data_IF_742518262566
#
_entry.id   IF_742518262566
#
_cell.length_a   1.000
_cell.length_b   1.000
_cell.length_c   1.000
_cell.angle_alpha   90.00
_cell.angle_beta   90.00
_cell.angle_gamma   90.00
#
_symmetry.space_group_name_H-M   'P 1'
#
loop_
_entity.id
_entity.type
_entity.pdbx_description
1 polymer ?
#
# COMPACT_ATOMS: atom_id res chain seq x y z
N UNK A 1 -1.57 -89.89 30.23
CA UNK A 1 -2.80 -88.59 29.92
C UNK A 1 -2.06 -87.79 30.62
N UNK A 2 -1.60 -86.92 29.57
CA UNK A 2 -0.97 -84.90 30.28
C UNK A 2 -1.55 -84.24 29.46
N UNK A 3 -2.75 -83.38 30.15
CA UNK A 3 -3.55 -82.11 29.92
C UNK A 3 -2.55 -80.93 29.45
N UNK A 4 -2.19 -79.91 28.63
CA UNK A 4 -1.84 -78.91 28.11
C UNK A 4 -2.78 -77.75 28.02
N UNK A 5 -2.27 -77.26 29.30
CA UNK A 5 -3.35 -75.69 29.21
C UNK A 5 -2.32 -74.74 28.04
N UNK A 6 -3.30 -74.14 27.50
CA UNK A 6 -2.98 -72.65 26.74
C UNK A 6 -3.45 -71.48 27.34
N UNK A 7 -2.75 -70.80 27.82
CA UNK A 7 -2.89 -69.48 28.42
C UNK A 7 -3.02 -68.45 27.03
N UNK A 8 -3.91 -68.28 26.60
CA UNK A 8 -3.80 -66.91 25.42
C UNK A 8 -3.65 -65.65 26.36
N UNK A 9 -2.68 -64.71 26.38
CA UNK A 9 -2.39 -63.37 26.02
C UNK A 9 -3.24 -62.58 25.83
N UNK A 10 -4.01 -61.72 26.00
CA UNK A 10 -4.53 -60.77 25.29
C UNK A 10 -3.53 -59.59 25.12
N UNK A 11 -3.17 -59.08 24.16
CA UNK A 11 -3.20 -57.79 24.03
C UNK A 11 -3.64 -56.55 23.87
N UNK A 12 -3.97 -55.63 24.97
CA UNK A 12 -4.80 -54.74 25.20
C UNK A 12 -3.93 -53.40 24.26
N UNK A 13 -4.11 -53.51 23.10
CA UNK A 13 -3.70 -52.39 22.17
C UNK A 13 -4.42 -50.67 22.59
N UNK A 14 -3.65 -50.02 23.05
CA UNK A 14 -4.08 -48.99 23.60
C UNK A 14 -4.17 -48.07 22.09
N UNK A 15 -5.17 -47.57 21.88
CA UNK A 15 -5.29 -46.68 21.09
C UNK A 15 -5.41 -45.17 21.02
N UNK A 16 -4.39 -44.48 21.36
CA UNK A 16 -3.88 -43.11 21.55
C UNK A 16 -4.98 -42.13 20.15
N UNK A 17 -6.10 -42.22 20.53
CA UNK A 17 -6.54 -40.99 19.92
C UNK A 17 -6.15 -39.68 20.17
N UNK A 18 -5.22 -39.27 18.80
CA UNK A 18 -4.63 -37.75 19.09
C UNK A 18 -5.95 -36.86 18.39
N UNK A 19 -5.76 -36.03 19.29
CA UNK A 19 -6.65 -35.08 18.90
C UNK A 19 -6.70 -34.32 17.88
N UNK A 20 -7.75 -34.86 17.35
CA UNK A 20 -8.22 -33.92 15.35
C UNK A 20 -8.29 -32.38 15.63
N UNK A 21 -7.35 -32.05 15.53
CA UNK A 21 -7.19 -30.42 15.92
C UNK A 21 -8.42 -30.09 14.18
N UNK A 22 -9.53 -29.82 15.04
CA UNK A 22 -10.43 -29.25 14.11
C UNK A 22 -9.95 -27.91 13.41
N UNK A 23 -9.37 -28.40 11.91
CA UNK A 23 -9.63 -27.29 11.02
C UNK A 23 -10.51 -26.60 10.64
N UNK A 24 -10.75 -25.31 11.78
CA UNK A 24 -11.50 -24.35 11.31
C UNK A 24 -11.66 -23.48 10.24
N UNK A 25 -12.41 -24.12 9.14
CA UNK A 25 -11.56 -23.92 7.38
C UNK A 25 -11.57 -22.25 7.48
N UNK A 26 -10.51 -21.50 7.04
CA UNK A 26 -11.21 -20.45 6.44
C UNK A 26 -12.00 -19.72 5.54
N UNK A 27 -13.25 -19.59 5.74
CA UNK A 27 -14.68 -19.37 5.54
C UNK A 27 -13.91 -18.01 4.43
N UNK A 28 -14.02 -18.20 3.24
CA UNK A 28 -13.70 -17.30 2.21
C UNK A 28 -14.96 -17.34 1.22
N UNK A 29 -15.55 -16.50 0.51
CA UNK A 29 -16.45 -17.04 -0.74
C UNK A 29 -16.08 -17.57 -1.59
N UNK A 30 -16.12 -18.63 -2.52
CA UNK A 30 -15.27 -18.86 -3.27
C UNK A 30 -15.04 -18.32 -4.53
N UNK A 31 -15.12 -16.95 -4.33
CA UNK A 31 -14.84 -16.05 -5.47
C UNK A 31 -14.91 -14.77 -4.67
N UNK A 32 -14.08 -13.94 -4.54
CA UNK A 32 -13.29 -12.83 -4.29
C UNK A 32 -12.93 -11.43 -5.76
N UNK A 33 -13.18 -10.87 -5.30
CA UNK A 33 -12.85 -9.75 -6.11
C UNK A 33 -11.65 -8.50 -5.38
N UNK A 34 -10.57 -7.97 -6.32
CA UNK A 34 -9.93 -7.14 -5.38
C UNK A 34 -9.70 -6.19 -6.59
N UNK A 35 -9.64 -4.78 -6.20
CA UNK A 35 -8.79 -3.73 -7.12
C UNK A 35 -7.36 -4.14 -6.81
N UNK A 36 -6.67 -3.88 -7.58
CA UNK A 36 -4.96 -3.41 -7.47
C UNK A 36 -4.84 -2.53 -8.96
N UNK A 37 -2.99 -2.22 -8.54
CA UNK A 37 -2.76 -1.14 -9.59
C UNK A 37 -2.87 -2.17 -10.85
N UNK A 38 -2.37 -0.85 -11.89
CA UNK A 38 -2.04 -0.99 -13.36
C UNK A 38 -1.60 -2.15 -13.35
N UNK A 39 -1.68 -3.24 -14.62
CA UNK A 39 -1.07 -4.70 -15.07
C UNK A 39 0.63 -4.77 -15.47
N UNK A 40 0.88 -5.08 -14.11
CA UNK A 40 2.48 -5.18 -14.47
C UNK A 40 2.92 -4.29 -13.05
N UNK A 41 2.14 -3.58 -12.43
CA UNK A 41 2.90 -3.10 -11.23
C UNK A 41 2.99 -4.28 -10.06
N UNK A 42 3.88 -4.10 -8.94
CA UNK A 42 4.01 -4.50 -8.28
C UNK A 42 3.27 -5.52 -7.04
N UNK A 43 2.21 -4.64 -6.52
CA UNK A 43 0.81 -4.87 -6.28
C UNK A 43 -0.04 -5.58 -7.06
N UNK A 44 -0.20 -4.73 -8.35
CA UNK A 44 -0.80 -6.29 -9.36
C UNK A 44 -0.82 -7.58 -9.56
N UNK A 45 0.67 -7.61 -9.14
CA UNK A 45 1.97 -8.76 -9.94
C UNK A 45 1.49 -10.07 -8.13
N UNK A 46 1.59 -9.44 -7.13
CA UNK A 46 1.64 -9.98 -5.86
C UNK A 46 0.07 -10.40 -5.84
N UNK A 47 -0.86 -9.49 -6.08
CA UNK A 47 -2.67 -10.07 -5.78
C UNK A 47 -2.21 -11.15 -7.01
N UNK A 48 -1.63 -11.45 -7.88
CA UNK A 48 -2.33 -12.67 -8.71
C UNK A 48 -1.45 -13.93 -8.26
N UNK A 49 -0.38 -13.26 -7.54
CA UNK A 49 0.22 -14.31 -6.81
C UNK A 49 -0.39 -14.94 -5.46
N UNK A 50 -0.66 -14.46 -4.79
CA UNK A 50 -1.87 -14.64 -3.58
C UNK A 50 -3.16 -15.33 -4.09
N UNK A 51 -3.46 -14.90 -5.26
CA UNK A 51 -4.85 -15.44 -5.92
C UNK A 51 -4.65 -17.02 -6.27
N UNK A 52 -3.03 -17.25 -6.64
CA UNK A 52 -2.97 -18.32 -7.10
C UNK A 52 -3.16 -19.68 -5.84
N UNK A 53 -2.41 -19.19 -5.09
CA UNK A 53 -2.25 -20.04 -3.36
C UNK A 53 -3.52 -19.94 -2.88
N UNK A 54 -4.36 -19.05 -3.23
CA UNK A 54 -5.79 -18.83 -2.49
C UNK A 54 -6.42 -20.36 -3.48
N UNK A 55 -6.09 -20.13 -5.08
CA UNK A 55 -7.20 -21.19 -5.71
C UNK A 55 -6.73 -22.68 -5.32
N UNK A 56 -5.18 -22.78 -5.30
CA UNK A 56 -4.58 -23.70 -5.20
C UNK A 56 -4.93 -24.76 -3.46
N UNK A 57 -5.38 -23.76 -2.39
CA UNK A 57 -4.88 -24.54 -1.02
C UNK A 57 -6.64 -24.16 -0.79
N UNK A 58 -7.17 -23.44 -1.02
CA UNK A 58 -8.79 -23.10 -0.42
C UNK A 58 -9.43 -23.14 -1.54
N UNK A 59 -9.43 -23.63 -3.12
CA UNK A 59 -10.21 -23.34 -3.90
C UNK A 59 -11.21 -22.34 -4.30
N UNK A 60 -10.49 -20.97 -3.69
CA UNK A 60 -10.94 -19.78 -3.79
C UNK A 60 -10.73 -19.06 -4.49
N UNK A 61 -11.38 -18.36 -5.89
CA UNK A 61 -10.78 -17.93 -6.98
C UNK A 61 -10.85 -15.80 -6.58
N UNK A 62 -9.44 -15.64 -6.91
CA UNK A 62 -9.16 -14.42 -6.62
C UNK A 62 -9.16 -13.65 -8.25
N UNK A 63 -10.44 -12.81 -8.26
CA UNK A 63 -10.29 -11.72 -9.58
C UNK A 63 -9.50 -10.63 -9.04
N UNK A 64 -8.85 -10.00 -9.77
CA UNK A 64 -7.58 -8.65 -9.72
C UNK A 64 -8.29 -8.15 -10.78
N UNK A 65 -9.19 -6.36 -10.69
CA UNK A 65 -9.23 -5.90 -11.05
C UNK A 65 -8.40 -4.48 -11.27
N UNK A 66 -7.13 -4.42 -12.46
CA UNK A 66 -6.41 -3.26 -12.61
C UNK A 66 -7.48 -1.77 -12.75
N UNK A 67 -6.42 -1.17 -12.10
CA UNK A 67 -6.79 0.44 -11.67
C UNK A 67 -5.73 1.13 -12.31
N UNK A 68 -6.03 2.20 -13.32
CA UNK A 68 -4.58 3.24 -13.90
C UNK A 68 -4.07 4.18 -13.25
N UNK A 69 -4.86 4.75 -11.69
CA UNK A 69 -4.67 5.53 -11.22
C UNK A 69 -5.37 5.08 -9.64
N UNK A 70 -4.95 6.19 -8.60
CA UNK A 70 -5.68 5.77 -7.44
C UNK A 70 -7.21 5.85 -6.90
N UNK A 71 -7.65 7.06 -8.07
CA UNK A 71 -8.84 6.91 -7.68
C UNK A 71 -9.69 6.10 -8.80
N UNK A 72 -9.30 5.08 -10.25
CA UNK A 72 -10.11 4.18 -10.37
C UNK A 72 -9.86 3.06 -9.45
N UNK A 73 -8.59 2.81 -8.66
CA UNK A 73 -8.57 1.52 -8.04
C UNK A 73 -9.58 1.82 -6.87
N UNK A 74 -9.56 3.40 -6.01
CA UNK A 74 -10.02 3.21 -4.92
C UNK A 74 -11.56 3.15 -5.20
N UNK A 75 -12.21 3.50 -6.47
CA UNK A 75 -13.88 3.67 -6.58
C UNK A 75 -14.63 2.15 -6.33
N UNK A 76 -14.19 1.27 -6.69
CA UNK A 76 -15.29 0.07 -6.68
C UNK A 76 -15.00 -0.21 -4.99
N UNK A 77 -13.89 0.22 -4.09
CA UNK A 77 -13.84 -0.09 -2.78
C UNK A 77 -14.71 0.43 -1.96
N UNK A 78 -14.70 1.80 -2.71
CA UNK A 78 -15.72 2.99 -1.67
C UNK A 78 -17.21 2.35 -1.90
N UNK A 79 -17.88 1.89 -3.14
CA UNK A 79 -18.65 2.12 -3.45
C UNK A 79 -19.40 0.59 -3.32
N UNK A 80 -18.70 -0.20 -2.28
CA UNK A 80 -18.87 -1.92 -1.71
C UNK A 80 -18.80 -3.17 -3.32
N UNK A 81 -18.27 -2.62 -4.38
CA UNK A 81 -18.25 -3.17 -5.48
C UNK A 81 -17.37 -4.31 -5.53
N UNK A 82 -16.00 -4.12 -4.22
CA UNK A 82 -15.52 -5.16 -4.00
C UNK A 82 -15.00 -4.76 -2.20
N UNK A 83 -14.71 -5.97 -1.62
CA UNK A 83 -14.41 -6.33 -0.55
C UNK A 83 -12.99 -5.55 0.14
N UNK A 84 -11.63 -5.57 -0.88
CA UNK A 84 -10.37 -5.76 -0.82
C UNK A 84 -9.64 -4.39 -2.11
N UNK A 85 -8.49 -3.96 -1.82
CA UNK A 85 -8.06 -3.36 -2.65
C UNK A 85 -6.18 -3.28 -2.34
N UNK A 86 -5.21 -4.11 -3.16
CA UNK A 86 -4.12 -3.68 -3.27
C UNK A 86 -3.49 -2.56 -3.19
N UNK A 87 -3.25 -1.44 -1.98
CA UNK A 87 -3.43 -0.59 -2.71
C UNK A 87 -2.55 0.64 -1.93
N UNK A 88 -1.95 1.46 -2.50
CA UNK A 88 -1.11 2.45 -1.91
C UNK A 88 -1.11 3.46 -0.93
N UNK A 89 -0.16 4.58 -0.76
CA UNK A 89 -0.66 5.69 0.24
C UNK A 89 -2.09 6.34 -0.64
N UNK A 90 -2.20 6.68 -1.98
CA UNK A 90 -3.23 7.25 -2.43
C UNK A 90 -4.44 6.71 -1.86
N UNK A 91 -5.12 5.54 -2.23
CA UNK A 91 -6.38 4.78 -1.83
C UNK A 91 -6.16 4.68 -0.45
N UNK A 92 -5.25 4.27 0.61
CA UNK A 92 -5.11 5.09 2.15
C UNK A 92 -4.79 5.87 2.36
N UNK A 93 -3.70 6.43 2.89
CA UNK A 93 -3.51 7.53 3.67
C UNK A 93 -4.07 8.83 3.20
N UNK A 94 -3.97 9.02 1.72
CA UNK A 94 -4.72 10.57 1.01
C UNK A 94 -6.36 10.14 0.90
N UNK A 95 -6.88 9.18 0.92
CA UNK A 95 -8.04 8.85 0.80
C UNK A 95 -8.83 9.08 1.95
N UNK A 96 -7.84 8.58 3.74
CA UNK A 96 -8.42 8.65 4.78
C UNK A 96 -8.52 10.37 5.06
N UNK A 97 -7.23 10.90 4.40
CA UNK A 97 -7.11 12.64 4.70
C UNK A 97 -8.12 13.25 4.08
N UNK A 98 -8.86 12.69 2.88
CA UNK A 98 -9.68 13.89 1.87
C UNK A 98 -9.06 14.37 1.09
N UNK A 99 -7.77 14.51 0.61
CA UNK A 99 -6.86 15.54 -0.13
C UNK A 99 -6.82 15.32 -1.47
N UNK A 100 -6.25 16.13 -2.03
CA UNK A 100 -6.41 16.07 -3.78
C UNK A 100 -7.48 15.95 -3.97
N UNK A 101 -7.34 14.96 -5.28
CA UNK A 101 -8.40 14.25 -5.63
C UNK A 101 -9.49 13.62 -4.71
N UNK A 102 -9.03 13.04 -3.86
CA UNK A 102 -9.58 12.61 -2.64
C UNK A 102 -10.76 13.87 -1.87
N UNK A 103 -10.60 15.00 -1.84
CA UNK A 103 -10.88 16.42 -1.38
C UNK A 103 -11.81 17.33 -2.20
N UNK A 104 -12.32 16.17 -3.25
CA UNK A 104 -13.51 16.72 -4.57
C UNK A 104 -14.59 16.33 -3.70
N UNK A 105 -15.92 17.59 -4.55
CA UNK A 105 -17.29 17.17 -3.77
C UNK A 105 -17.70 15.64 -3.95
N UNK A 106 -17.74 15.12 -4.73
CA UNK A 106 -18.05 13.89 -5.12
C UNK A 106 -16.90 12.37 -3.99
N UNK A 107 -16.13 12.67 -3.37
CA UNK A 107 -15.12 12.22 -2.44
C UNK A 107 -15.37 12.17 -1.06
N UNK A 108 -14.50 13.06 -0.83
CA UNK A 108 -14.18 13.47 0.92
C UNK A 108 -13.39 12.68 1.45
N UNK A 109 -13.39 12.09 2.72
CA UNK A 109 -12.43 11.84 3.62
C UNK A 109 -13.00 10.35 3.50
N UNK A 110 -12.32 9.32 3.33
CA UNK A 110 -12.41 7.72 3.74
C UNK A 110 -12.50 7.30 4.84
N UNK A 111 -13.50 6.33 5.52
CA UNK A 111 -13.25 5.29 6.95
C UNK A 111 -12.21 4.22 6.00
N UNK A 112 -11.27 3.86 5.73
CA UNK A 112 -10.46 3.10 5.04
C UNK A 112 -10.11 2.23 6.10
N UNK A 113 -9.23 0.85 6.20
CA UNK A 113 -8.64 0.39 6.92
C UNK A 113 -8.06 -0.52 6.64
N UNK A 114 -6.51 -0.88 6.78
CA UNK A 114 -5.61 -2.02 6.34
C UNK A 114 -5.93 -2.93 7.05
N UNK A 115 -5.32 -4.38 6.36
CA UNK A 115 -5.84 -5.53 6.54
C UNK A 115 -4.25 -5.85 7.11
N UNK A 116 -3.82 -5.96 6.08
CA UNK A 116 -1.61 -6.29 6.03
C UNK A 116 -0.97 -5.30 5.52
N UNK A 117 -0.20 -5.05 5.51
CA UNK A 117 0.57 -4.12 5.06
C UNK A 117 2.13 -4.75 4.15
N UNK A 118 2.68 -4.48 3.25
CA UNK A 118 3.96 -5.31 2.36
C UNK A 118 5.08 -4.43 2.71
N UNK A 119 5.92 -5.03 3.80
CA UNK A 119 7.33 -4.46 4.05
C UNK A 119 8.45 -4.77 2.95
N UNK A 120 8.67 -4.96 2.26
CA UNK A 120 9.68 -5.69 1.44
C UNK A 120 10.96 -4.71 1.21
N UNK A 121 12.23 -5.28 0.99
CA UNK A 121 12.95 -4.49 1.09
C UNK A 121 13.37 -3.92 -0.74
N UNK A 122 12.40 -3.78 -1.06
CA UNK A 122 12.40 -2.40 -2.36
C UNK A 122 12.26 -1.22 -2.07
N UNK A 123 12.72 -0.43 -3.28
CA UNK A 123 12.19 1.13 -2.91
C UNK A 123 11.15 1.83 -3.23
N UNK A 124 9.93 2.85 -3.42
CA UNK A 124 9.08 3.72 -3.37
C UNK A 124 9.82 4.71 -3.26
N UNK A 125 10.37 5.17 -4.83
CA UNK A 125 10.90 6.15 -5.66
C UNK A 125 10.87 6.50 -6.99
N UNK A 126 11.77 7.59 -7.42
CA UNK A 126 11.87 8.05 -8.57
C UNK A 126 12.61 7.11 -9.42
N UNK A 127 12.19 6.23 -10.65
CA UNK A 127 13.14 5.23 -11.28
C UNK A 127 13.24 6.95 -12.52
N UNK A 128 14.22 6.44 -12.95
CA UNK A 128 14.96 6.91 -14.14
C UNK A 128 15.65 6.52 -15.14
N UNK A 129 15.84 6.79 -16.57
CA UNK A 129 16.50 6.60 -17.61
C UNK A 129 18.00 6.49 -16.87
N UNK A 130 18.88 5.60 -17.26
CA UNK A 130 20.21 5.52 -16.77
C UNK A 130 21.24 6.53 -17.63
N UNK A 131 20.87 6.63 -18.93
CA UNK A 131 21.08 7.82 -19.90
C UNK A 131 21.07 9.44 -19.99
N UNK A 132 19.49 9.09 -18.72
CA UNK A 132 19.71 10.62 -18.14
C UNK A 132 20.34 11.24 -17.41
N UNK A 133 21.24 10.24 -16.88
CA UNK A 133 22.87 10.55 -15.65
C UNK A 133 21.88 11.29 -14.56
N UNK A 134 20.67 10.48 -14.24
CA UNK A 134 20.31 11.73 -13.18
C UNK A 134 20.66 10.39 -11.60
N UNK A 135 21.86 11.04 -10.88
CA UNK A 135 22.39 10.28 -9.47
C UNK A 135 21.88 10.34 -8.18
N UNK A 136 21.15 11.89 -8.24
CA UNK A 136 20.79 12.09 -7.15
C UNK A 136 19.50 12.71 -7.36
N UNK A 137 18.56 13.18 -6.11
CA UNK A 137 17.70 14.13 -6.48
C UNK A 137 17.53 15.00 -6.80
N UNK A 138 18.94 15.86 -6.41
CA UNK A 138 19.24 17.09 -7.61
C UNK A 138 19.30 17.24 -8.65
N UNK A 139 19.34 15.75 -9.03
CA UNK A 139 20.39 15.83 -11.23
C UNK A 139 18.56 15.77 -11.43
N UNK A 140 17.60 15.97 -10.66
CA UNK A 140 16.28 16.20 -11.70
C UNK A 140 16.07 17.37 -12.01
N UNK A 141 16.76 18.17 -11.52
CA UNK A 141 16.36 19.89 -11.81
C UNK A 141 16.85 19.80 -13.27
N UNK A 142 15.76 20.24 -14.16
CA UNK A 142 15.64 20.61 -15.60
C UNK A 142 15.31 19.52 -16.54
N UNK A 143 15.19 18.72 -15.69
CA UNK A 143 14.93 16.97 -16.29
C UNK A 143 13.09 17.17 -16.56
N UNK A 144 12.63 16.37 -17.67
CA UNK A 144 11.60 15.46 -17.81
C UNK A 144 10.96 14.35 -16.97
N UNK A 145 10.22 15.24 -15.81
CA UNK A 145 9.45 14.25 -14.99
C UNK A 145 7.85 13.90 -14.80
N UNK A 146 7.77 12.74 -15.04
CA UNK A 146 5.92 12.36 -15.54
C UNK A 146 5.54 12.38 -13.88
N UNK A 147 4.02 13.07 -14.47
CA UNK A 147 2.96 13.49 -13.87
C UNK A 147 1.77 12.65 -14.23
N UNK A 148 0.98 11.75 -13.61
CA UNK A 148 0.30 11.17 -13.90
C UNK A 148 -1.29 11.95 -13.29
N UNK A 149 -2.28 11.93 -14.04
CA UNK A 149 -3.48 12.70 -13.89
C UNK A 149 -4.23 11.61 -12.79
N UNK A 150 -4.77 12.02 -11.95
CA UNK A 150 -5.55 11.51 -11.16
C UNK A 150 -5.06 10.09 -10.46
N UNK A 151 -4.03 10.52 -10.06
CA UNK A 151 -2.85 9.42 -9.44
C UNK A 151 -2.32 10.53 -8.13
N UNK A 152 -2.86 10.93 -7.46
CA UNK A 152 -1.94 12.10 -6.02
C UNK A 152 -1.33 11.04 -5.45
N UNK A 153 -1.07 9.73 -5.44
CA UNK A 153 0.20 8.96 -5.00
C UNK A 153 1.47 9.30 -5.27
N UNK A 154 1.22 9.14 -6.44
CA UNK A 154 2.17 9.17 -7.60
C UNK A 154 3.19 10.74 -7.83
N UNK A 155 2.52 11.65 -7.65
CA UNK A 155 2.77 12.82 -7.81
C UNK A 155 3.01 13.50 -6.70
N UNK A 156 2.53 12.99 -5.57
CA UNK A 156 2.88 13.57 -3.84
C UNK A 156 3.95 12.82 -3.84
N UNK A 157 4.16 11.71 -4.03
CA UNK A 157 5.86 10.82 -3.98
C UNK A 157 7.01 11.58 -4.60
N UNK A 158 6.93 12.45 -5.94
CA UNK A 158 7.66 12.58 -6.45
C UNK A 158 7.99 14.40 -6.09
N UNK A 159 6.70 14.92 -5.53
CA UNK A 159 6.82 16.34 -4.76
C UNK A 159 7.60 15.73 -3.71
N UNK A 160 7.08 15.04 -3.20
CA UNK A 160 8.25 15.15 -1.38
C UNK A 160 9.61 14.76 -2.19
N UNK A 161 10.01 13.25 -2.87
CA UNK A 161 11.68 13.02 -3.23
C UNK A 161 12.04 14.89 -3.93
N UNK A 162 11.54 15.38 -4.93
CA UNK A 162 12.00 16.98 -4.88
C UNK A 162 12.32 17.57 -4.16
N UNK A 163 11.21 17.76 -2.97
CA UNK A 163 11.84 18.53 -1.85
C UNK A 163 12.93 18.10 -0.94
N UNK A 164 13.30 16.44 -0.86
CA UNK A 164 14.10 16.52 -0.40
C UNK A 164 15.34 17.01 -1.12
N UNK A 165 15.75 17.52 -2.10
CA UNK A 165 16.39 18.22 -2.67
C UNK A 165 16.67 19.35 -3.12
N UNK A 166 15.40 19.89 -1.79
CA UNK A 166 15.07 21.29 -1.67
C UNK A 166 14.22 22.13 -3.31
N UNK A 167 14.10 20.90 -4.48
CA UNK A 167 13.36 21.76 -5.38
C UNK A 167 11.76 21.26 -5.39
N UNK A 168 11.34 21.79 -6.37
CA UNK A 168 9.71 22.17 -6.95
C UNK A 168 9.30 21.13 -8.05
N UNK A 169 8.10 21.78 -8.73
CA UNK A 169 7.95 21.07 -9.64
C UNK A 169 8.15 22.19 -10.83
N UNK A 170 8.21 23.71 -10.21
CA UNK A 170 8.99 24.54 -11.38
C UNK A 170 10.23 24.09 -11.49
N UNK A 171 11.35 23.25 -10.38
CA UNK A 171 12.54 23.23 -11.28
C UNK A 171 12.62 21.88 -12.42
N UNK A 172 11.70 20.99 -12.56
CA UNK A 172 11.36 19.91 -13.60
C UNK A 172 10.84 20.66 -14.51
N UNK A 173 10.81 19.66 -15.74
CA UNK A 173 9.62 19.50 -17.33
C UNK A 173 8.67 19.00 -16.79
N UNK A 174 7.85 19.08 -16.36
CA UNK A 174 6.59 17.71 -15.99
C UNK A 174 5.96 17.67 -17.58
N UNK A 175 5.79 16.50 -17.55
CA UNK A 175 4.66 15.81 -18.53
C UNK A 175 3.93 14.66 -18.14
N UNK A 176 2.82 15.06 -18.88
CA UNK A 176 1.13 14.90 -18.09
C UNK A 176 1.16 13.28 -19.18
N UNK A 177 0.87 12.22 -18.55
CA UNK A 177 -0.04 10.80 -18.74
C UNK A 177 -0.86 10.56 -17.87
N UNK A 178 -1.80 9.67 -19.09
CA UNK A 178 -3.01 9.08 -18.57
C UNK A 178 -3.47 7.93 -17.38
N UNK A 179 -1.98 7.41 -16.95
CA UNK A 179 -2.15 6.48 -16.12
C UNK A 179 -0.34 5.64 -15.79
N UNK A 180 0.14 5.40 -14.41
CA UNK A 180 1.11 4.57 -14.02
C UNK A 180 1.85 4.48 -15.62
N UNK A 181 1.24 3.41 -15.86
CA UNK A 181 1.94 1.97 -17.58
C UNK A 181 2.57 3.15 -18.65
N UNK A 182 1.67 4.13 -19.06
CA UNK A 182 1.86 5.69 -19.68
C UNK A 182 3.41 6.38 -19.16
N UNK A 183 3.07 6.71 -17.98
CA UNK A 183 4.55 7.02 -17.33
C UNK A 183 5.76 6.18 -17.81
N UNK A 184 5.80 4.94 -17.00
CA UNK A 184 6.48 4.19 -17.23
C UNK A 184 7.15 3.63 -18.83
N UNK A 185 6.33 3.72 -19.79
CA UNK A 185 6.62 3.44 -21.24
C UNK A 185 7.08 4.64 -21.60
N UNK A 186 6.92 5.57 -20.95
CA UNK A 186 7.01 7.35 -21.71
C UNK A 186 9.00 7.24 -21.29
N UNK A 187 9.27 6.81 -20.41
CA UNK A 187 11.08 6.79 -20.12
C UNK A 187 11.39 5.72 -20.85
N UNK A 188 10.79 4.47 -21.53
CA UNK A 188 11.40 3.47 -22.55
C UNK A 188 11.60 4.53 -23.96
N UNK A 189 10.07 5.15 -24.19
CA UNK A 189 10.57 5.92 -25.10
C UNK A 189 10.72 7.10 -25.28
N UNK A 190 11.72 7.47 -24.26
CA UNK A 190 12.31 9.08 -24.29
C UNK A 190 11.37 10.37 -24.35
N UNK A 191 10.06 10.44 -23.71
CA UNK A 191 9.04 11.04 -23.68
C UNK A 191 9.47 12.12 -22.47
N UNK A 192 9.92 10.91 -21.24
CA UNK A 192 10.27 11.11 -19.72
C UNK A 192 11.94 10.87 -19.42
N UNK A 193 12.02 11.33 -18.85
CA UNK A 193 13.51 11.14 -17.78
C UNK A 193 13.09 10.37 -16.76
N UNK A 194 11.99 10.57 -16.09
CA UNK A 194 12.42 9.89 -14.52
C UNK A 194 10.38 10.16 -14.34
N UNK A 195 9.95 8.92 -13.70
CA UNK A 195 8.52 8.80 -13.07
C UNK A 195 8.70 8.02 -11.38
N UNK A 196 7.77 8.07 -10.59
CA UNK A 196 7.39 7.42 -9.35
C UNK A 196 7.49 5.65 -9.92
N UNK A 197 8.43 5.14 -9.15
CA UNK A 197 7.50 3.35 -9.20
C UNK A 197 8.49 2.99 -8.02
N UNK A 198 7.36 1.26 -7.64
CA UNK A 198 8.12 0.65 -6.98
C UNK A 198 9.11 -0.33 -7.64
N UNK A 199 10.88 -0.19 -7.24
CA UNK A 199 11.96 -0.90 -7.68
C UNK A 199 11.55 -2.36 -8.28
N UNK A 200 10.07 -3.10 -7.86
CA UNK A 200 9.90 -4.04 -8.00
C UNK A 200 8.82 -4.19 -9.16
N UNK A 201 8.13 -3.20 -9.55
CA UNK A 201 7.36 -2.87 -10.97
C UNK A 201 8.04 -3.85 -12.22
N UNK A 202 6.75 -4.46 -12.56
CA UNK A 202 7.36 -5.48 -14.09
C UNK A 202 8.02 -4.31 -15.26
N UNK A 203 7.40 -3.17 -14.87
CA UNK A 203 7.74 -1.41 -15.68
C UNK A 203 9.13 -1.07 -15.45
N UNK A 204 9.82 -1.69 -13.78
CA UNK A 204 11.19 -1.28 -13.66
C UNK A 204 12.17 -2.09 -14.10
N UNK A 205 11.64 -3.89 -14.10
CA UNK A 205 12.55 -4.28 -15.26
C UNK A 205 12.43 -4.17 -16.39
N UNK A 206 11.10 -3.86 -16.99
CA UNK A 206 11.37 -3.35 -18.38
C UNK A 206 12.44 -2.31 -19.06
N UNK A 207 12.25 -1.32 -18.38
CA UNK A 207 12.96 0.09 -18.40
C UNK A 207 14.36 -0.31 -18.44
N UNK A 208 15.36 -1.45 -17.55
CA UNK A 208 16.26 -2.30 -17.01
C UNK A 208 17.21 -2.82 -18.35
N UNK A 209 15.52 -3.72 -18.88
CA UNK A 209 16.37 -4.03 -20.52
C UNK A 209 15.93 -3.52 -21.44
N UNK A 210 15.23 -1.84 -21.00
CA UNK A 210 15.28 -1.50 -22.93
C UNK A 210 16.70 -0.84 -22.65
N UNK A 211 17.27 -0.23 -24.15
CA UNK A 211 18.40 0.56 -24.45
C UNK A 211 19.23 1.71 -23.38
N UNK A 212 18.13 2.25 -22.79
CA UNK A 212 17.86 3.50 -22.00
C UNK A 212 18.79 2.95 -20.60
N UNK A 213 18.38 1.77 -20.15
CA UNK A 213 18.42 1.06 -18.82
C UNK A 213 17.54 1.91 -17.41
N UNK A 214 18.10 1.20 -16.55
CA UNK A 214 17.52 1.68 -15.13
C UNK A 214 18.75 2.47 -14.32
N UNK A 215 18.52 3.48 -13.39
CA UNK A 215 18.97 4.22 -12.48
C UNK A 215 18.05 4.87 -11.32
N UNK A 216 18.55 4.96 -10.45
CA UNK A 216 17.44 5.27 -9.15
C UNK A 216 18.13 5.95 -8.07
N UNK A 217 17.85 7.46 -8.26
CA UNK A 217 18.36 8.52 -7.38
C UNK A 217 18.47 8.28 -6.22
N UNK A 218 19.93 8.64 -5.41
CA UNK A 218 19.66 8.53 -4.15
C UNK A 218 19.38 9.31 -3.14
N UNK A 219 18.78 8.75 -2.15
CA UNK A 219 18.24 9.53 -0.75
C UNK A 219 19.20 9.22 0.39
N UNK A 220 20.06 9.91 0.62
CA UNK A 220 21.10 9.81 1.82
C UNK A 220 20.44 9.56 3.32
N UNK A 221 20.61 8.75 4.01
CA UNK A 221 19.96 8.65 5.13
C UNK A 221 20.88 9.58 6.53
N UNK A 222 21.65 10.17 5.75
CA UNK A 222 22.47 10.88 7.41
C UNK A 222 22.30 12.22 7.18
N UNK A 223 21.69 12.26 5.94
CA UNK A 223 20.65 14.19 5.35
C UNK A 223 19.55 13.95 5.94
N UNK A 224 19.74 14.91 7.25
CA UNK A 224 18.71 15.07 8.28
C UNK A 224 17.92 16.69 7.63
N UNK A 225 18.21 17.07 7.59
CA UNK A 225 17.87 18.40 6.59
C UNK A 225 16.62 17.90 5.14
N UNK A 226 17.17 17.06 4.42
CA UNK A 226 16.63 16.07 3.18
C UNK A 226 15.73 15.63 3.85
N UNK A 227 15.53 14.77 4.72
CA UNK A 227 14.74 13.64 5.37
C UNK A 227 13.78 14.68 6.12
N UNK A 228 13.79 15.89 7.12
CA UNK A 228 12.48 16.82 7.75
C UNK A 228 12.01 17.46 6.13
N UNK A 229 12.19 17.77 5.21
CA UNK A 229 11.79 18.23 4.22
C UNK A 229 10.78 17.24 3.20
N UNK A 230 11.77 16.23 2.99
CA UNK A 230 10.62 15.17 2.62
C UNK A 230 9.65 14.73 3.27
N UNK A 231 9.58 14.20 4.85
CA UNK A 231 8.62 14.16 5.71
C UNK A 231 7.99 15.04 6.02
N UNK A 232 7.95 16.45 5.72
CA UNK A 232 6.65 17.37 5.96
C UNK A 232 5.97 17.50 4.91
N UNK A 233 6.02 17.04 3.65
CA UNK A 233 5.49 16.48 2.30
C UNK A 233 4.96 15.40 2.60
N UNK A 234 5.22 14.12 2.71
CA UNK A 234 5.15 13.04 2.66
C UNK A 234 5.74 12.22 4.74
N UNK A 235 5.45 12.49 5.64
CA UNK A 235 4.92 11.80 6.42
C UNK A 235 5.76 10.42 6.60
N UNK A 236 5.19 9.02 6.01
CA UNK A 236 4.50 8.17 6.27
C UNK A 236 6.14 7.34 5.56
N UNK A 237 6.91 8.05 4.81
CA UNK A 237 8.22 7.56 4.28
C UNK A 237 9.38 7.46 5.23
N UNK A 238 10.17 6.36 5.10
CA UNK A 238 11.20 5.88 6.08
C UNK A 238 12.49 5.34 4.98
N UNK A 239 13.05 5.53 5.66
CA UNK A 239 15.09 5.52 5.16
C UNK A 239 14.78 3.88 4.75
N UNK A 240 15.46 3.39 3.88
CA UNK A 240 15.35 1.93 3.25
C UNK A 240 16.63 1.74 2.56
N UNK A 241 17.47 0.60 2.61
CA UNK A 241 18.51 0.40 1.56
C UNK A 241 17.81 -0.99 0.51
N UNK A 242 17.62 0.06 -0.40
CA UNK A 242 16.49 -1.04 -1.48
C UNK A 242 17.64 -2.00 -1.89
N UNK A 243 17.27 -3.65 -1.91
CA UNK A 243 17.98 -4.38 -2.11
C UNK A 243 17.11 -5.22 -3.02
N UNK A 244 16.42 -4.97 -3.33
CA UNK A 244 15.04 -5.72 -3.93
C UNK A 244 15.12 -4.63 -5.35
N UNK A 245 14.69 -5.40 -6.42
CA UNK A 245 14.14 -4.82 -7.67
C UNK A 245 14.52 -4.88 -8.78
N UNK A 246 14.23 -4.32 -9.51
CA UNK A 246 15.61 -4.10 -11.07
C UNK A 246 16.81 -3.51 -11.29
N UNK A 247 17.90 -4.44 -11.41
CA UNK A 247 19.08 -3.87 -11.45
C UNK A 247 19.72 -3.66 -10.06
N UNK A 248 18.80 -4.24 -8.73
CA UNK A 248 19.18 -4.17 -7.72
C UNK A 248 19.20 -5.67 -7.18
N UNK A 249 20.23 -5.86 -6.06
CA UNK A 249 20.38 -6.98 -5.38
C UNK A 249 21.15 -6.79 -3.87
N UNK A 250 21.06 -7.72 -3.14
CA UNK A 250 21.65 -7.85 -1.85
C UNK A 250 23.05 -7.29 -1.74
N UNK A 251 24.07 -7.38 -3.10
CA UNK A 251 25.68 -6.56 -2.98
C UNK A 251 25.60 -5.38 -3.88
N UNK A 252 24.34 -5.13 -4.59
CA UNK A 252 23.95 -3.85 -5.07
C UNK A 252 22.66 -3.20 -4.90
N UNK A 253 23.14 -2.37 -3.72
CA UNK A 253 22.03 -1.86 -2.48
C UNK A 253 21.86 0.13 -3.23
N UNK A 254 21.02 0.03 -2.83
CA UNK A 254 20.20 1.72 -2.82
C UNK A 254 19.95 2.03 -2.03
N UNK A 255 20.80 3.30 -1.62
CA UNK A 255 20.01 4.66 -0.23
C UNK A 255 19.02 5.15 -0.93
N UNK A 256 18.19 5.27 -0.20
CA UNK A 256 16.54 5.42 -0.32
C UNK A 256 15.81 5.88 0.49
N UNK A 257 14.04 6.20 -0.07
CA UNK A 257 13.03 5.95 1.01
C UNK A 257 12.24 4.56 0.54
N UNK A 258 11.33 4.33 1.11
CA UNK A 258 9.82 3.32 1.46
C UNK A 258 9.16 3.62 2.10
N UNK A 259 8.01 3.06 2.25
CA UNK A 259 6.42 2.77 3.06
C UNK A 259 6.13 1.56 2.79
N UNK A 260 5.25 1.48 3.08
CA UNK A 260 4.79 -0.07 3.00
C UNK A 260 3.60 -0.57 2.15
N UNK A 261 4.11 -0.83 0.80
CA UNK A 261 3.46 -1.42 -0.54
C UNK A 261 3.87 -2.92 -1.25
N UNK A 262 2.22 -3.00 -1.50
CA UNK A 262 1.06 -2.56 -0.99
C UNK A 262 0.80 -2.67 0.01
N UNK A 263 -0.54 -2.01 0.40
CA UNK A 263 -1.43 -2.27 1.59
C UNK A 263 -2.62 -2.78 0.88
N UNK A 264 -2.88 -4.48 2.15
CA UNK A 264 -4.53 -4.73 1.37
C UNK A 264 -5.27 -3.92 2.31
N UNK A 265 -6.45 -3.10 1.64
CA UNK A 265 -7.10 -2.40 2.58
C UNK A 265 -8.49 -2.35 2.08
N UNK A 266 -8.93 -2.61 3.00
CA UNK A 266 -10.75 -2.02 2.89
C UNK A 266 -11.76 -1.16 3.46
N UNK A 267 -13.13 -0.84 3.63
CA UNK A 267 -13.52 -0.19 3.97
C UNK A 267 -14.16 -0.48 5.82
N UNK A 268 -13.96 0.75 6.78
CA UNK A 268 -14.67 0.26 8.00
C UNK A 268 -15.85 -0.46 7.58
N UNK A 269 -16.70 -0.52 6.99
CA UNK A 269 -18.30 -1.05 7.08
C UNK A 269 -17.94 -2.23 6.52
N UNK A 270 -17.16 -2.81 5.96
CA UNK A 270 -16.59 -4.21 5.20
C UNK A 270 -16.85 -5.52 6.62
N UNK A 271 -17.48 -6.83 6.62
CA UNK A 271 -17.61 -7.43 7.60
C UNK A 271 -16.27 -8.24 7.72
N UNK A 272 -16.49 -8.19 9.51
CA UNK A 272 -15.32 -8.34 10.20
C UNK A 272 -15.17 -9.51 9.89
N UNK A 273 -15.81 -10.80 9.71
CA UNK A 273 -15.69 -12.29 9.46
C UNK A 273 -15.08 -12.28 8.27
N UNK A 274 -15.40 -11.70 6.99
CA UNK A 274 -14.65 -11.90 5.88
C UNK A 274 -13.06 -11.00 5.82
N UNK A 275 -12.47 -10.39 6.72
CA UNK A 275 -11.58 -9.30 6.98
C UNK A 275 -10.71 -10.30 7.40
N UNK A 276 -11.56 -11.16 8.53
CA UNK A 276 -10.85 -12.03 9.62
C UNK A 276 -9.96 -13.01 8.67
N UNK A 277 -11.06 -14.13 8.02
CA UNK A 277 -10.76 -14.85 7.26
C UNK A 277 -9.48 -14.30 6.42
N UNK A 278 -9.52 -13.70 5.55
CA UNK A 278 -8.78 -12.92 4.83
C UNK A 278 -7.19 -12.70 4.86
N UNK A 279 -7.44 -12.01 6.59
CA UNK A 279 -6.06 -12.10 6.94
C UNK A 279 -5.58 -13.22 7.52
N UNK A 280 -6.52 -14.28 7.99
CA UNK A 280 -6.01 -15.02 8.41
C UNK A 280 -5.31 -16.02 7.00
N UNK A 281 -6.20 -16.21 6.02
CA UNK A 281 -5.06 -16.80 4.87
C UNK A 281 -4.31 -15.82 4.29
N UNK A 282 -3.88 -14.95 4.54
CA UNK A 282 -2.78 -14.38 4.20
C UNK A 282 -1.84 -14.62 4.72
N UNK A 283 -1.85 -14.72 6.54
CA UNK A 283 -0.30 -15.60 7.36
C UNK A 283 -0.52 -16.65 6.98
N UNK A 284 -1.57 -17.43 7.01
CA UNK A 284 -1.32 -19.14 6.88
C UNK A 284 -0.48 -19.72 5.46
N UNK A 285 -1.15 -18.98 4.41
CA UNK A 285 -0.89 -19.59 3.16
C UNK A 285 0.17 -18.51 2.47
N UNK A 286 1.45 -17.75 3.50
CA UNK A 286 2.31 -17.11 2.99
C UNK A 286 3.62 -18.14 2.64
N UNK A 287 3.86 -19.22 3.26
CA UNK A 287 5.03 -20.14 2.46
C UNK A 287 4.72 -20.14 1.32
N UNK A 288 3.63 -20.51 0.43
CA UNK A 288 2.63 -20.84 -0.59
C UNK A 288 2.93 -19.42 -1.93
N UNK A 289 3.13 -18.56 -1.45
CA UNK A 289 2.79 -17.13 -2.16
C UNK A 289 4.25 -16.37 -2.05
N UNK A 290 4.97 -16.42 -0.88
CA UNK A 290 6.34 -15.80 -0.80
C UNK A 290 7.29 -15.37 -1.50
N UNK A 291 6.92 -16.26 -2.94
CA UNK A 291 8.06 -16.60 -3.93
C UNK A 291 7.65 -16.47 -5.11
N UNK A 292 6.28 -15.89 -5.24
CA UNK A 292 5.52 -16.12 -6.30
C UNK A 292 5.36 -14.71 -6.84
N UNK A 293 6.11 -13.80 -6.64
CA UNK A 293 6.14 -11.82 -6.99
C UNK A 293 7.18 -11.67 -6.49
N UNK A 294 7.71 -10.96 -6.92
CA UNK A 294 9.09 -10.26 -6.18
C UNK A 294 8.16 -8.80 -5.12
N UNK A 295 8.95 -8.78 -3.85
CA UNK A 295 8.47 -8.51 -2.87
C UNK A 295 7.14 -9.18 -2.23
N UNK A 296 6.97 -9.82 -2.38
CA UNK A 296 6.07 -11.05 -1.76
C UNK A 296 6.57 -11.27 -0.31
N UNK A 297 7.78 -11.52 -0.05
CA UNK A 297 8.38 -11.42 1.55
C UNK A 297 8.21 -10.72 2.45
N UNK A 298 7.57 -9.62 1.62
CA UNK A 298 6.95 -8.27 2.56
C UNK A 298 5.59 -8.24 3.51
N UNK A 299 5.14 -9.69 3.38
CA UNK A 299 3.94 -10.17 3.59
C UNK A 299 3.85 -10.84 4.63
N UNK A 300 5.05 -10.97 5.02
CA UNK A 300 5.15 -12.11 6.49
C UNK A 300 5.02 -11.16 7.50
N UNK A 301 4.10 -12.27 8.43
CA UNK A 301 3.72 -11.79 9.76
C UNK A 301 4.61 -11.13 10.52
N UNK A 302 6.05 -11.11 10.39
CA UNK A 302 7.14 -11.10 11.11
C UNK A 302 7.17 -9.73 10.87
N UNK A 303 7.15 -9.14 9.14
CA UNK A 303 7.25 -7.92 9.15
C UNK A 303 6.34 -6.75 8.94
N UNK A 304 5.22 -7.23 9.68
CA UNK A 304 4.09 -6.10 9.68
C UNK A 304 4.63 -4.97 10.84
N UNK A 305 3.79 -3.66 10.50
CA UNK A 305 4.10 -2.41 11.13
C UNK A 305 2.07 -1.96 11.22
N UNK A 306 2.34 -2.79 12.85
CA UNK A 306 0.67 -2.35 13.51
C UNK A 306 0.55 -0.91 13.81
N UNK A 307 1.41 -0.13 14.14
CA UNK A 307 1.45 1.18 13.95
C UNK A 307 1.64 2.05 13.07
N UNK A 308 1.06 2.58 12.12
CA UNK A 308 1.32 2.74 10.74
C UNK A 308 0.02 4.25 10.22
N UNK A 309 -0.32 4.74 9.10
CA UNK A 309 -0.80 6.01 8.92
C UNK A 309 -2.09 6.07 8.50
N UNK A 310 -2.57 4.50 8.79
CA UNK A 310 -4.22 4.25 8.64
C UNK A 310 -4.41 2.87 9.64
N UNK A 311 -5.62 3.67 10.56
CA UNK A 311 -6.34 1.89 11.46
C UNK A 311 -6.40 1.18 10.89
N UNK A 312 -5.90 0.08 11.79
CA UNK A 312 -6.69 -1.36 11.07
C UNK A 312 -8.07 -2.39 11.29
N UNK A 313 -8.50 -3.25 10.61
CA UNK A 313 -9.60 -3.41 9.92
C UNK A 313 -9.98 -3.96 12.03
N UNK A 314 -10.93 -4.46 11.81
CA UNK A 314 -11.12 -5.02 13.48
C UNK A 314 -10.97 -6.62 13.06
N UNK A 315 -11.88 -7.12 11.89
CA UNK A 315 -11.31 -7.95 11.79
C UNK A 315 -9.75 -8.94 11.59
N UNK A 316 -8.90 -7.59 11.34
CA UNK A 316 -7.87 -8.27 11.26
C UNK A 316 -7.33 -8.21 12.73
N UNK A 317 -7.51 -7.04 13.70
CA UNK A 317 -7.25 -7.05 15.13
C UNK A 317 -7.31 -8.40 15.65
N UNK A 318 -8.70 -8.56 15.30
CA UNK A 318 -8.82 -9.94 15.83
C UNK A 318 -8.24 -11.57 15.96
N UNK A 319 -8.11 -11.38 14.61
CA UNK A 319 -6.76 -12.25 14.30
C UNK A 319 -5.27 -12.29 15.02
N UNK A 320 -4.71 -10.57 14.96
CA UNK A 320 -3.43 -10.52 15.82
C UNK A 320 -3.69 -10.86 17.07
N UNK A 321 -4.87 -10.12 17.85
CA UNK A 321 -5.09 -10.96 19.64
C UNK A 321 -4.99 -12.54 19.83
N UNK A 322 -5.55 -12.51 18.98
CA UNK A 322 -5.84 -14.56 18.93
C UNK A 322 -3.86 -14.86 18.35
N UNK A 323 -3.26 -14.37 17.79
CA UNK A 323 -1.46 -14.51 17.36
C UNK A 323 -0.92 -13.60 18.57
N UNK A 324 -1.74 -13.09 19.23
CA UNK A 324 -0.67 -12.55 20.42
C UNK A 324 0.31 -11.64 20.07
N UNK A 325 -0.23 -10.90 18.92
CA UNK A 325 0.45 -9.71 18.11
C UNK A 325 0.07 -8.30 18.34
N UNK A 326 -1.06 -8.10 19.10
CA UNK A 326 -2.05 -7.18 19.18
C UNK A 326 -1.26 -6.49 20.66
N UNK A 327 -0.65 -5.54 20.69
CA UNK A 327 -0.47 -4.79 22.14
C UNK A 327 -1.86 -3.92 22.57
N UNK A 328 -1.55 -3.16 23.73
CA UNK A 328 -2.41 -2.00 24.27
C UNK A 328 -2.17 -0.84 23.56
N UNK A 329 -0.60 -1.08 23.70
CA UNK A 329 -0.21 0.68 22.57
C UNK A 329 -0.75 0.50 21.12
N UNK A 330 -0.36 -0.50 20.27
CA UNK A 330 -1.45 -0.67 18.74
C UNK A 330 -3.25 -0.45 18.85
N UNK A 331 -3.19 -0.75 19.83
CA UNK A 331 -4.89 -0.27 20.19
C UNK A 331 -5.00 1.09 20.20
N UNK A 332 -3.87 1.68 21.23
CA UNK A 332 -4.03 3.19 21.42
C UNK A 332 -4.01 3.90 20.35
N UNK A 333 -2.51 3.73 19.34
CA UNK A 333 -2.95 4.01 18.21
C UNK A 333 -3.71 4.18 17.12
N UNK A 334 -4.07 2.91 17.11
CA UNK A 334 -5.09 2.47 16.43
C UNK A 334 -6.94 3.32 16.47
N UNK A 335 -6.93 3.30 17.79
CA UNK A 335 -7.84 4.19 18.24
C UNK A 335 -7.99 6.19 17.88
N UNK A 336 -6.31 6.18 18.53
CA UNK A 336 -6.40 8.00 17.42
C UNK A 336 -6.51 7.74 16.50
N UNK A 337 -6.43 7.31 15.11
CA UNK A 337 -6.26 7.04 13.73
C UNK A 337 -8.02 7.04 13.75
N UNK A 338 -8.56 6.45 13.92
CA UNK A 338 -10.34 6.64 14.22
C UNK A 338 -10.82 7.48 14.74
N UNK A 339 -10.50 8.29 15.77
CA UNK A 339 -10.87 9.33 15.75
C UNK A 339 -10.41 10.47 14.87
N UNK A 340 -9.58 10.45 14.19
CA UNK A 340 -8.85 11.42 13.56
C UNK A 340 -9.64 11.64 12.05
N UNK A 341 -10.38 10.34 12.06
CA UNK A 341 -11.16 9.89 10.35
C UNK A 341 -12.37 10.55 11.24
N UNK A 342 -12.91 10.48 12.77
CA UNK A 342 -13.69 11.02 12.90
C UNK A 342 -14.38 12.78 12.89
N UNK A 343 -13.32 12.91 13.27
CA UNK A 343 -12.81 14.45 12.99
C UNK A 343 -13.06 14.74 11.49
N UNK A 344 -12.46 14.06 10.58
CA UNK A 344 -12.53 14.33 9.09
C UNK A 344 -13.76 14.34 8.51
N UNK A 345 -14.69 13.60 9.14
CA UNK A 345 -15.55 13.14 8.38
C UNK A 345 -16.53 14.53 9.17
N UNK A 346 -16.81 14.90 10.49
CA UNK A 346 -17.51 15.35 10.98
C UNK A 346 -17.32 16.76 10.27
N UNK A 347 -16.17 17.02 10.03
CA UNK A 347 -15.74 18.46 9.24
C UNK A 347 -15.96 18.50 7.86
N UNK A 348 -16.38 17.27 7.23
CA UNK A 348 -16.51 16.91 5.57
C UNK A 348 -18.23 17.40 5.39
N UNK A 349 -18.86 16.91 6.66
CA UNK A 349 -20.43 16.90 6.16
C UNK A 349 -20.53 18.34 6.70
N UNK A 350 -20.15 19.01 7.94
CA UNK A 350 -20.20 20.53 8.49
C UNK A 350 -20.13 20.86 6.97
N UNK A 351 -18.84 21.34 6.51
CA UNK A 351 -18.60 21.65 5.39
C UNK A 351 -19.61 21.77 4.02
N UNK A 352 -19.66 20.83 3.80
CA UNK A 352 -20.66 20.06 2.52
C UNK A 352 -21.98 20.45 2.67
N UNK A 353 -22.40 20.80 3.60
CA UNK A 353 -23.79 21.41 3.93
C UNK A 353 -24.10 22.74 3.44
N UNK A 354 -23.08 23.62 2.95
CA UNK A 354 -23.22 24.59 2.34
C UNK A 354 -22.23 25.44 1.92
N UNK A 355 -21.51 24.58 0.92
CA UNK A 355 -20.32 24.82 0.29
C UNK A 355 -20.39 25.32 -1.00
N UNK A 356 -19.57 25.68 -1.83
CA UNK A 356 -19.70 26.30 -2.72
C UNK A 356 -20.11 25.51 -4.16
N UNK A 357 -20.64 25.65 -5.02
CA UNK A 357 -20.86 24.66 -6.31
C UNK A 357 -19.87 24.78 -7.46
N UNK A 358 -18.74 25.50 -7.38
CA UNK A 358 -17.63 25.51 -8.12
C UNK A 358 -16.28 24.88 -7.57
N UNK A 359 -16.10 24.03 -8.73
CA UNK A 359 -14.94 23.09 -7.96
C UNK A 359 -13.19 23.66 -7.17
N UNK A 360 -13.06 24.91 -7.42
CA UNK A 360 -11.80 25.51 -7.34
C UNK A 360 -12.31 25.95 -5.66
N UNK A 361 -13.23 26.90 -5.59
CA UNK A 361 -13.41 26.98 -4.61
C UNK A 361 -14.30 26.19 -3.29
N UNK A 362 -14.90 24.87 -4.22
CA UNK A 362 -15.38 24.13 -3.42
C UNK A 362 -13.74 23.84 -2.45
N UNK A 363 -12.90 23.34 -3.47
CA UNK A 363 -11.68 22.32 -2.84
C UNK A 363 -10.58 23.54 -2.04
N UNK A 364 -10.33 24.88 -2.46
CA UNK A 364 -9.68 25.62 -1.66
C UNK A 364 -10.42 25.98 -0.23
N UNK A 365 -12.40 26.11 0.09
CA UNK A 365 -12.65 25.70 1.25
C UNK A 365 -12.76 24.96 2.11
N UNK A 366 -12.35 23.44 1.64
CA UNK A 366 -12.24 21.90 2.20
C UNK A 366 -10.91 22.53 2.87
N UNK A 367 -9.91 23.09 2.16
CA UNK A 367 -8.34 23.01 2.73
C UNK A 367 -8.31 23.66 4.17
N UNK A 368 -8.99 24.75 4.17
CA UNK A 368 -9.59 25.38 5.06
C UNK A 368 -10.63 25.20 6.26
N UNK A 369 -11.39 24.83 6.25
CA UNK A 369 -12.18 23.45 6.62
C UNK A 369 -12.09 22.41 7.66
N UNK A 370 -11.16 21.86 6.60
CA UNK A 370 -9.96 20.38 7.32
C UNK A 370 -8.74 20.99 8.24
N UNK A 371 -8.31 21.89 7.63
CA UNK A 371 -6.95 22.28 8.92
C UNK A 371 -7.90 22.98 10.10
N UNK A 372 -8.86 23.92 9.89
CA UNK A 372 -9.47 24.24 11.59
C UNK A 372 -9.94 23.15 11.93
N UNK A 373 -10.78 21.89 11.83
CA UNK A 373 -11.02 20.87 12.50
C UNK A 373 -9.93 20.35 13.07
N UNK A 374 -9.16 19.86 12.35
CA UNK A 374 -8.10 19.36 12.87
C UNK A 374 -6.47 20.18 14.21
N UNK A 375 -6.61 21.00 13.75
CA UNK A 375 -5.94 22.41 14.90
C UNK A 375 -6.90 22.44 15.68
N UNK A 376 -8.57 22.70 15.88
CA UNK A 376 -8.98 22.52 16.91
C UNK A 376 -9.02 21.26 17.78
N UNK A 377 -9.00 19.91 17.17
CA UNK A 377 -9.06 18.80 17.58
C UNK A 377 -7.37 18.79 17.86
N UNK A 378 -6.49 19.55 18.21
CA UNK A 378 -5.33 18.97 18.52
C UNK A 378 -4.39 18.04 18.24
N UNK A 379 -5.04 17.70 16.28
CA UNK A 379 -4.50 17.36 15.67
C UNK A 379 -3.68 17.60 14.54
N UNK A 380 -2.28 17.01 14.00
CA UNK A 380 -1.33 16.98 12.92
C UNK A 380 -1.89 17.68 11.85
N UNK A 381 -1.93 19.20 11.00
CA UNK A 381 -1.86 19.42 10.05
C UNK A 381 -1.14 18.74 8.69
N UNK A 382 -1.62 17.33 8.01
CA UNK A 382 -0.85 17.25 6.75
C UNK A 382 -1.10 17.34 5.69
N UNK A 383 -0.50 17.86 4.73
CA UNK A 383 -1.20 18.38 3.36
C UNK A 383 -2.22 19.67 3.81
N UNK A 384 -1.27 20.43 3.87
CA UNK A 384 -2.33 21.97 4.17
C UNK A 384 -2.51 22.67 3.16
N UNK A 385 -2.44 22.75 1.96
CA UNK A 385 -2.54 22.96 0.71
C UNK A 385 -2.16 21.85 -0.64
N UNK A 386 -2.70 22.19 -1.39
CA UNK A 386 -2.57 21.54 -3.08
C UNK A 386 -3.38 22.58 -4.05
N UNK A 387 -2.64 21.70 -5.07
CA UNK A 387 -3.16 22.28 -5.98
C UNK A 387 -4.46 21.87 -7.23
N UNK A 388 -4.94 22.96 -7.37
CA UNK A 388 -6.34 22.49 -7.83
C UNK A 388 -6.68 23.03 -9.46
N UNK A 389 -6.95 21.50 -9.81
CA UNK A 389 -7.06 21.86 -11.19
C UNK A 389 -8.63 22.26 -12.02
#
# INVERSE_FOLDING_TARGET
>A
MKRRTLLAAAALTAMVLAPAMSQTGTKLPETLTWTAYDVGSGGYNQAVAIGNALKNKLNVTLRVLPGKNDISRTLPLRDGQVPFSANGVGGSYLAQEGVYEFGAKDWGPQPVRAVLLNNSDALLTVVTAKDANIKTMGDLKGKRVAWVVGAPSLNQNITALLASANLTWNDVKRVDFGGFGAAMEGIISNQVDAAFASTISGQAYKIASSPRGIQYPVVPHKDKEAWARLKKVAPFYVPQWGAEGADLSKDKKVEGATYPYPVLMTMAKTDADIVYNMTKAMVELFPDYKDGAPGNVGWDIERQIFAWAIPMHEGSIKYFKERKLWTEEYQKHNDSLVARQKVLGDAWQKYTASAPADAKEFAQGWMKARAAALSAAKMEVVVDSWEVK
#
